data_IF_503634008755
#
_entry.id   IF_503634008755
#
_cell.length_a   1.000
_cell.length_b   1.000
_cell.length_c   1.000
_cell.angle_alpha   90.00
_cell.angle_beta   90.00
_cell.angle_gamma   90.00
#
_symmetry.space_group_name_H-M   'P 1'
#
loop_
_entity.id
_entity.type
_entity.pdbx_description
1 polymer ?
#
# COMPACT_ATOMS: atom_id res chain seq x y z
N UNK A 1 68.58 22.78 19.12
CA UNK A 1 67.64 23.42 18.05
C UNK A 1 67.84 24.82 18.40
N UNK A 2 68.31 25.56 17.67
CA UNK A 2 68.78 26.96 18.24
C UNK A 2 67.35 27.67 18.25
N UNK A 3 66.92 28.59 19.54
CA UNK A 3 65.44 29.35 19.93
C UNK A 3 65.99 30.80 18.86
N UNK A 4 66.61 30.83 18.25
CA UNK A 4 67.28 32.08 17.63
C UNK A 4 67.15 31.98 15.90
N UNK A 5 67.21 30.77 15.41
CA UNK A 5 66.76 30.20 13.78
C UNK A 5 65.46 30.19 14.09
N UNK A 6 64.43 31.07 13.06
CA UNK A 6 63.31 30.63 12.17
C UNK A 6 63.42 29.07 11.64
N UNK A 7 62.92 28.21 11.72
CA UNK A 7 62.84 26.72 11.51
C UNK A 7 62.55 27.21 10.05
N UNK A 8 60.83 27.68 9.61
CA UNK A 8 60.48 27.48 8.47
C UNK A 8 61.06 28.10 7.54
N UNK A 9 61.82 29.14 7.60
CA UNK A 9 62.59 30.15 6.83
C UNK A 9 64.55 30.67 6.68
N UNK A 10 64.96 29.72 8.20
CA UNK A 10 65.59 29.72 8.41
C UNK A 10 66.43 30.75 8.89
N UNK A 11 66.27 32.31 8.77
CA UNK A 11 66.83 33.13 9.01
C UNK A 11 66.76 33.17 10.83
N UNK A 12 68.25 33.98 10.98
CA UNK A 12 68.71 34.19 12.00
C UNK A 12 68.41 35.47 12.44
N UNK A 13 67.65 35.87 13.65
CA UNK A 13 67.44 36.81 14.51
C UNK A 13 68.36 37.00 16.05
N UNK A 14 69.49 36.67 15.87
CA UNK A 14 70.44 37.00 16.92
C UNK A 14 70.75 35.93 18.14
N UNK A 15 70.43 37.47 19.13
CA UNK A 15 70.21 36.96 20.41
C UNK A 15 68.50 37.06 20.92
N UNK A 16 67.27 37.44 19.45
CA UNK A 16 65.86 37.54 19.80
C UNK A 16 65.53 35.90 19.76
N UNK A 17 65.13 35.56 21.04
CA UNK A 17 64.51 33.96 21.51
C UNK A 17 63.06 34.30 20.34
N UNK A 18 62.81 32.88 19.41
CA UNK A 18 61.22 33.26 18.49
C UNK A 18 60.33 32.22 19.78
N UNK A 19 58.98 32.74 19.01
CA UNK A 19 57.58 32.49 19.77
C UNK A 19 57.84 30.41 19.09
N UNK A 20 57.23 29.77 19.89
CA UNK A 20 57.31 28.33 19.59
C UNK A 20 56.00 27.88 18.65
N UNK A 21 56.01 27.86 17.70
CA UNK A 21 54.65 26.96 17.70
C UNK A 21 54.67 25.23 17.62
N UNK A 22 53.97 24.37 18.45
CA UNK A 22 54.28 23.11 18.76
C UNK A 22 56.31 22.96 19.39
N UNK A 23 56.86 22.24 18.86
CA UNK A 23 58.78 22.44 19.30
C UNK A 23 59.41 23.21 18.71
N UNK A 24 59.11 23.66 17.16
CA UNK A 24 59.87 24.79 16.24
C UNK A 24 59.66 26.56 16.20
N UNK A 25 60.60 27.01 16.86
CA UNK A 25 60.86 28.61 16.69
C UNK A 25 59.78 29.13 15.36
N UNK A 26 59.72 29.85 15.31
CA UNK A 26 58.91 30.72 14.33
C UNK A 26 58.97 31.70 14.26
N UNK A 27 59.53 32.94 13.07
CA UNK A 27 59.28 34.23 13.38
C UNK A 27 58.00 34.90 12.96
N UNK A 28 57.67 36.17 13.41
CA UNK A 28 55.82 36.16 13.56
C UNK A 28 55.54 36.23 11.92
N UNK A 29 56.60 36.57 10.91
CA UNK A 29 56.01 36.38 9.05
C UNK A 29 55.67 35.02 8.81
N UNK A 30 56.24 34.22 9.44
CA UNK A 30 56.22 32.67 9.10
C UNK A 30 55.14 32.14 10.30
N UNK A 31 54.87 32.48 10.90
CA UNK A 31 53.78 32.05 11.73
C UNK A 31 52.78 32.75 11.33
N UNK A 32 52.03 33.59 10.63
CA UNK A 32 51.19 34.13 10.07
C UNK A 32 51.02 33.28 8.70
N UNK A 33 51.89 33.38 7.94
CA UNK A 33 52.27 32.11 6.72
C UNK A 33 52.17 30.83 7.07
N UNK A 34 52.22 30.21 8.04
CA UNK A 34 51.42 28.82 8.65
C UNK A 34 50.28 28.85 9.02
N UNK A 35 49.82 29.82 9.77
CA UNK A 35 48.18 30.01 10.56
C UNK A 35 47.40 30.21 9.47
N UNK A 36 47.93 31.37 8.32
CA UNK A 36 46.87 31.54 7.02
C UNK A 36 47.56 30.05 5.50
N UNK A 37 47.88 29.06 5.89
CA UNK A 37 48.45 28.36 5.02
C UNK A 37 47.06 27.52 5.13
N UNK A 38 46.35 27.67 3.75
CA UNK A 38 44.99 26.45 3.27
C UNK A 38 45.87 25.19 3.34
N UNK A 39 44.58 24.61 3.58
CA UNK A 39 45.03 23.10 3.00
C UNK A 39 45.95 22.07 2.19
N UNK A 40 46.67 21.69 2.02
CA UNK A 40 47.71 21.33 1.01
C UNK A 40 46.82 21.11 0.05
N UNK A 41 47.05 21.08 -1.03
CA UNK A 41 46.43 20.90 -2.34
C UNK A 41 46.10 19.38 -2.81
N UNK A 42 46.81 18.18 -2.38
CA UNK A 42 46.75 16.51 -2.21
C UNK A 42 45.36 17.09 -1.46
N UNK A 43 44.91 17.64 -0.07
CA UNK A 43 43.68 17.77 0.83
C UNK A 43 42.70 18.16 0.10
N UNK A 44 42.30 19.28 -0.33
CA UNK A 44 41.84 20.38 -1.40
C UNK A 44 41.53 19.09 -2.75
N UNK A 45 42.01 18.73 -3.22
CA UNK A 45 42.12 17.47 -5.00
C UNK A 45 40.95 16.17 -3.83
N UNK A 46 41.72 15.89 -3.09
CA UNK A 46 40.70 13.96 -2.40
C UNK A 46 39.50 15.17 -1.40
N UNK A 47 39.30 16.21 -1.19
CA UNK A 47 38.09 16.86 -0.71
C UNK A 47 36.83 17.00 -1.88
N UNK A 48 37.40 17.69 -3.08
CA UNK A 48 36.48 17.60 -4.18
C UNK A 48 36.18 16.29 -4.95
N UNK A 49 37.57 15.14 -5.01
CA UNK A 49 37.14 13.84 -4.79
C UNK A 49 35.49 13.39 -3.95
N UNK A 50 36.16 12.78 -3.18
CA UNK A 50 34.83 12.86 -2.07
C UNK A 50 33.37 13.53 -2.60
N UNK A 51 33.08 15.09 -2.99
CA UNK A 51 32.28 15.81 -3.38
C UNK A 51 31.84 14.87 -4.37
N UNK A 52 32.46 14.99 -5.23
CA UNK A 52 32.14 14.32 -6.71
C UNK A 52 31.49 12.77 -6.53
N UNK A 53 32.27 11.90 -5.62
CA UNK A 53 31.22 10.71 -5.38
C UNK A 53 29.84 11.24 -4.48
N UNK A 54 29.92 11.97 -3.54
CA UNK A 54 28.46 11.89 -3.15
C UNK A 54 27.49 12.41 -3.59
N UNK A 55 27.75 13.72 -4.64
CA UNK A 55 26.55 13.78 -5.82
C UNK A 55 26.49 12.74 -7.24
N UNK A 56 27.55 12.11 -7.16
CA UNK A 56 27.52 10.77 -8.20
C UNK A 56 25.94 10.07 -7.51
N UNK A 57 26.37 9.59 -6.22
CA UNK A 57 25.79 8.90 -5.73
C UNK A 57 23.99 8.81 -4.96
N UNK A 58 24.19 10.35 -5.19
CA UNK A 58 22.68 11.12 -4.70
C UNK A 58 22.13 11.05 -6.53
N UNK A 59 22.77 11.31 -6.99
CA UNK A 59 21.89 11.45 -8.38
C UNK A 59 21.25 10.00 -8.65
N UNK A 60 22.48 8.57 -8.40
CA UNK A 60 22.28 7.24 -8.89
C UNK A 60 20.77 6.91 -8.57
N UNK A 61 21.45 7.28 -7.34
CA UNK A 61 19.83 6.83 -5.89
C UNK A 61 18.95 7.53 -5.78
N UNK A 62 18.67 8.39 -6.87
CA UNK A 62 17.35 9.60 -6.81
C UNK A 62 16.21 8.71 -7.27
N UNK A 63 16.26 7.65 -7.90
CA UNK A 63 14.79 6.70 -8.55
C UNK A 63 14.19 6.41 -7.08
N UNK A 64 15.30 5.93 -5.99
CA UNK A 64 14.62 5.62 -4.66
C UNK A 64 14.08 6.49 -4.12
N UNK A 65 14.50 7.56 -4.30
CA UNK A 65 13.85 9.05 -3.37
C UNK A 65 12.47 8.96 -3.78
N UNK A 66 12.12 8.97 -5.24
CA UNK A 66 11.28 9.43 -5.85
C UNK A 66 10.20 8.46 -5.52
N UNK A 67 10.21 6.97 -5.70
CA UNK A 67 9.79 5.56 -5.33
C UNK A 67 9.08 5.93 -4.40
N UNK A 68 10.01 6.69 -3.08
CA UNK A 68 9.49 6.35 -1.25
C UNK A 68 8.74 7.89 -1.73
N UNK A 69 8.72 8.95 -1.92
CA UNK A 69 7.55 9.89 -2.10
C UNK A 69 6.33 9.53 -2.53
N UNK A 70 6.39 8.49 -4.08
CA UNK A 70 5.06 8.04 -4.16
C UNK A 70 4.23 7.42 -2.89
N UNK A 71 5.79 6.09 -2.90
CA UNK A 71 4.68 5.45 -2.11
C UNK A 71 4.48 6.05 -0.69
N UNK A 72 4.76 7.12 -0.35
CA UNK A 72 4.18 7.85 0.83
C UNK A 72 2.44 8.36 0.59
N UNK A 73 2.88 9.35 -0.78
CA UNK A 73 1.59 9.89 -0.97
C UNK A 73 0.40 8.68 -1.77
N UNK A 74 1.10 7.98 -1.92
CA UNK A 74 -0.22 6.59 -2.10
C UNK A 74 -0.81 5.94 -0.58
N UNK A 75 -0.15 5.99 0.39
CA UNK A 75 -1.05 5.12 1.07
C UNK A 75 -1.71 6.84 1.97
N UNK A 76 -1.11 8.04 2.28
CA UNK A 76 -1.69 8.83 2.34
C UNK A 76 -3.34 9.27 1.20
N UNK A 77 -3.38 9.17 0.36
CA UNK A 77 -4.59 8.56 -1.00
C UNK A 77 -5.20 7.62 -0.07
N UNK A 78 -4.52 6.68 -0.24
CA UNK A 78 -5.21 5.48 0.55
C UNK A 78 -5.68 5.71 1.78
N UNK A 79 -5.55 6.49 2.65
CA UNK A 79 -6.31 6.50 4.03
C UNK A 79 -7.69 7.35 3.92
N UNK A 80 -7.11 8.31 2.52
CA UNK A 80 -8.19 9.07 2.34
C UNK A 80 -9.53 9.06 1.61
N UNK A 81 -9.28 7.49 1.18
CA UNK A 81 -10.05 6.45 0.37
C UNK A 81 -10.02 6.89 -0.95
N UNK A 82 -9.19 7.56 -1.46
CA UNK A 82 -8.61 7.66 -3.04
C UNK A 82 -7.85 6.45 -3.83
N UNK A 83 -8.42 5.76 -3.53
CA UNK A 83 -7.55 3.87 -4.36
C UNK A 83 -6.95 4.68 -5.60
N UNK A 84 -7.87 5.15 -6.22
CA UNK A 84 -7.14 5.29 -7.86
C UNK A 84 -5.77 6.27 -7.67
N UNK A 85 -5.61 7.16 -7.15
CA UNK A 85 -4.79 7.71 -6.79
C UNK A 85 -3.27 7.12 -6.42
N UNK A 86 -3.84 5.96 -5.42
CA UNK A 86 -3.12 5.42 -4.77
C UNK A 86 -2.36 4.25 -5.35
N UNK A 87 -3.11 3.78 -6.11
CA UNK A 87 -2.75 2.62 -7.19
C UNK A 87 -1.63 3.49 -8.35
N UNK A 88 -2.00 4.50 -8.79
CA UNK A 88 -1.64 5.40 -10.05
C UNK A 88 0.04 5.74 -9.01
N UNK A 89 0.29 6.17 -8.17
CA UNK A 89 1.23 6.50 -7.25
C UNK A 89 1.84 4.79 -6.99
N UNK A 90 0.92 4.15 -6.43
CA UNK A 90 2.32 2.76 -6.08
C UNK A 90 2.92 2.07 -7.43
N UNK A 91 2.48 2.37 -8.77
CA UNK A 91 2.66 1.89 -10.16
C UNK A 91 3.91 2.77 -10.31
N UNK A 92 3.80 4.27 -10.18
CA UNK A 92 5.06 5.10 -10.16
C UNK A 92 5.94 4.62 -9.28
N UNK A 93 6.05 4.45 -8.00
CA UNK A 93 6.78 3.79 -7.09
C UNK A 93 7.45 2.39 -7.73
N UNK A 94 6.96 1.46 -8.28
CA UNK A 94 7.00 0.21 -8.59
C UNK A 94 7.73 0.53 -10.06
N UNK A 95 7.82 1.10 -10.67
CA UNK A 95 8.53 1.98 -12.16
C UNK A 95 9.79 2.53 -11.66
N UNK A 96 10.00 3.23 -10.70
CA UNK A 96 11.37 3.96 -10.47
C UNK A 96 11.71 3.03 -10.06
N UNK A 97 11.67 1.82 -9.19
CA UNK A 97 12.80 0.69 -9.10
C UNK A 97 12.19 -0.68 -9.14
N UNK A 98 12.42 -1.26 -9.99
CA UNK A 98 11.86 -2.48 -10.52
C UNK A 98 12.66 -3.37 -9.97
N UNK A 99 14.05 -3.62 -9.29
CA UNK A 99 14.60 -3.85 -8.57
C UNK A 99 13.94 -4.70 -6.90
N UNK A 100 13.13 -3.86 -7.04
CA UNK A 100 12.33 -4.20 -5.27
C UNK A 100 10.81 -4.94 -5.60
N UNK A 101 10.75 -6.25 -5.62
CA UNK A 101 9.56 -6.83 -5.52
C UNK A 101 8.40 -6.56 -4.51
N UNK A 102 8.76 -6.03 -3.71
CA UNK A 102 7.71 -5.16 -2.45
C UNK A 102 7.02 -4.44 -3.52
N UNK A 103 7.51 -4.06 -3.97
CA UNK A 103 6.96 -2.53 -4.82
C UNK A 103 6.15 -2.77 -5.64
N UNK A 104 6.78 -4.15 -6.49
CA UNK A 104 5.41 -4.48 -7.30
C UNK A 104 4.63 -5.26 -6.91
N UNK A 105 4.90 -5.99 -5.65
CA UNK A 105 3.30 -6.33 -4.57
C UNK A 105 2.59 -5.79 -4.57
N UNK A 106 3.02 -4.37 -4.36
CA UNK A 106 2.17 -3.78 -3.72
C UNK A 106 1.70 -2.88 -4.71
N UNK A 107 2.17 -2.56 -5.81
CA UNK A 107 1.47 -1.84 -6.77
C UNK A 107 0.05 -2.83 -7.44
N UNK A 108 0.67 -4.37 -7.51
CA UNK A 108 -0.36 -5.65 -8.08
C UNK A 108 -1.71 -5.31 -6.74
N UNK A 109 -1.46 -5.24 -5.57
CA UNK A 109 -2.45 -5.35 -4.27
C UNK A 109 -3.38 -4.11 -4.26
N UNK A 110 -2.89 -2.57 -4.46
CA UNK A 110 -3.45 -1.57 -5.07
C UNK A 110 -4.46 -1.16 -5.62
N UNK A 111 -3.86 -2.48 -7.37
CA UNK A 111 -4.44 -2.33 -8.69
C UNK A 111 -5.74 -3.43 -8.30
N UNK A 112 -5.28 -4.24 -7.16
CA UNK A 112 -6.35 -5.63 -7.18
C UNK A 112 -7.78 -4.55 -6.39
N UNK A 113 -7.39 -4.05 -5.06
CA UNK A 113 -8.50 -2.96 -4.75
C UNK A 113 -9.04 -1.80 -5.92
N UNK A 114 -8.61 -1.61 -6.64
CA UNK A 114 -8.94 -0.24 -7.34
C UNK A 114 -9.99 -1.23 -7.99
N UNK A 115 -9.82 -2.51 -8.77
CA UNK A 115 -10.72 -3.52 -9.78
C UNK A 115 -11.30 -4.02 -8.48
N UNK A 116 -11.90 -4.00 -7.34
CA UNK A 116 -12.90 -4.70 -6.53
C UNK A 116 -13.81 -3.46 -6.50
N UNK A 117 -13.67 -2.07 -6.26
CA UNK A 117 -14.15 -1.05 -6.30
C UNK A 117 -15.23 -0.91 -7.78
N UNK A 118 -14.28 -1.40 -8.70
CA UNK A 118 -15.10 -1.06 -9.88
C UNK A 118 -15.85 -2.32 -10.62
N UNK A 119 -16.14 -3.24 -9.42
CA UNK A 119 -16.96 -4.61 -9.64
C UNK A 119 -15.98 -5.43 -10.58
N UNK A 120 -15.03 -5.26 -10.62
CA UNK A 120 -14.06 -6.16 -11.76
C UNK A 120 -13.28 -7.35 -10.87
N UNK A 121 -14.40 -7.99 -10.34
CA UNK A 121 -13.93 -9.43 -9.35
C UNK A 121 -13.31 -10.09 -9.87
N UNK A 122 -13.53 -10.61 -11.05
CA UNK A 122 -12.40 -11.44 -11.41
C UNK A 122 -11.11 -11.28 -12.38
N UNK A 123 -10.53 -10.14 -12.27
CA UNK A 123 -9.52 -9.23 -12.72
C UNK A 123 -8.88 -8.98 -10.99
N UNK A 124 -9.85 -8.39 -10.25
CA UNK A 124 -9.22 -8.09 -9.51
C UNK A 124 -8.44 -9.65 -8.21
N UNK A 125 -9.40 -10.64 -8.45
CA UNK A 125 -8.94 -12.05 -8.14
C UNK A 125 -7.37 -12.34 -8.62
N UNK A 126 -7.46 -12.58 -9.59
CA UNK A 126 -6.11 -12.32 -10.40
C UNK A 126 -5.04 -12.22 -9.79
N UNK A 127 -5.54 -10.92 -9.71
CA UNK A 127 -3.78 -9.24 -9.16
C UNK A 127 -3.70 -9.73 -7.84
N UNK A 128 -4.71 -10.41 -6.91
CA UNK A 128 -4.64 -10.37 -5.78
C UNK A 128 -4.37 -11.31 -5.08
N UNK A 129 -3.95 -12.64 -5.83
CA UNK A 129 -3.83 -14.15 -5.96
C UNK A 129 -2.18 -13.91 -6.18
N UNK A 130 -1.31 -12.97 -6.81
CA UNK A 130 0.07 -13.01 -7.51
C UNK A 130 0.28 -12.39 -6.45
N UNK A 131 0.05 -11.83 -5.12
CA UNK A 131 0.31 -10.98 -3.60
C UNK A 131 0.23 -11.89 -2.46
N UNK A 132 -0.64 -13.24 -2.84
CA UNK A 132 -0.63 -14.12 -1.82
C UNK A 132 1.21 -14.64 -1.15
N UNK A 133 1.36 -14.69 -0.02
CA UNK A 133 2.87 -15.32 0.60
C UNK A 133 3.70 -14.17 0.38
N UNK A 134 3.60 -13.04 0.11
CA UNK A 134 4.05 -11.83 -0.34
C UNK A 134 4.21 -10.82 0.42
N UNK A 135 2.87 -10.50 0.94
CA UNK A 135 2.50 -9.42 1.70
C UNK A 135 2.27 -10.13 3.42
N UNK A 136 2.37 -9.31 4.22
CA UNK A 136 1.92 -9.77 5.93
C UNK A 136 0.38 -9.45 5.97
N UNK A 137 0.01 -10.52 6.96
CA UNK A 137 -1.07 -10.75 7.41
C UNK A 137 -1.77 -9.39 7.53
N UNK A 138 -1.48 -8.00 7.93
CA UNK A 138 -1.81 -7.07 8.23
C UNK A 138 -2.67 -6.34 7.44
N UNK A 139 -2.25 -6.90 5.68
CA UNK A 139 -2.87 -6.53 4.68
C UNK A 139 -4.39 -7.11 4.36
N UNK A 140 -4.98 -7.97 4.71
CA UNK A 140 -6.26 -8.35 5.38
C UNK A 140 -6.10 -9.33 3.88
N UNK A 141 -5.13 -9.45 2.92
CA UNK A 141 -5.58 -10.13 1.77
C UNK A 141 -6.41 -10.99 1.44
N UNK A 142 -6.01 -11.89 2.65
CA UNK A 142 -7.34 -12.67 2.44
C UNK A 142 -8.77 -12.86 2.43
N UNK A 143 -9.21 -11.64 3.04
CA UNK A 143 -10.39 -10.69 3.13
C UNK A 143 -10.79 -10.45 1.45
N UNK A 144 -9.39 -9.91 0.85
CA UNK A 144 -10.11 -9.61 -0.33
C UNK A 144 -10.01 -10.27 -1.52
N UNK A 145 -9.49 -11.60 -1.28
CA UNK A 145 -9.50 -12.55 -2.39
C UNK A 145 -10.53 -13.30 -2.32
N UNK A 146 -11.41 -13.40 -0.80
CA UNK A 146 -12.27 -13.78 -0.70
C UNK A 146 -14.09 -13.25 -1.03
N UNK A 147 -13.73 -12.15 -0.82
CA UNK A 147 -14.58 -10.80 -1.76
C UNK A 147 -14.40 -10.93 -2.87
N UNK A 148 -13.39 -10.94 -4.19
CA UNK A 148 -13.17 -10.91 -5.14
C UNK A 148 -13.30 -12.24 -5.56
N UNK A 149 -13.52 -13.56 -4.95
CA UNK A 149 -13.66 -14.61 -5.55
C UNK A 149 -15.47 -14.87 -5.07
N UNK A 150 -16.31 -14.32 -4.54
CA UNK A 150 -17.61 -14.21 -4.09
C UNK A 150 -18.23 -13.02 -5.43
N UNK A 151 -17.35 -12.61 -5.80
CA UNK A 151 -18.46 -11.14 -7.01
C UNK A 151 -17.78 -12.13 -8.10
N UNK A 152 -16.80 -12.61 -8.45
CA UNK A 152 -16.25 -13.86 -9.12
C UNK A 152 -17.40 -14.39 -9.77
N UNK A 153 -17.38 -15.56 -8.34
CA UNK A 153 -18.31 -16.61 -8.89
C UNK A 153 -19.93 -16.52 -9.02
N UNK A 154 -20.41 -15.21 -8.71
CA UNK A 154 -21.46 -14.55 -8.91
C UNK A 154 -21.43 -14.05 -10.78
N UNK A 155 -20.52 -13.63 -11.08
CA UNK A 155 -20.79 -13.37 -12.05
C UNK A 155 -20.49 -14.19 -13.44
N UNK A 156 -19.53 -15.12 -13.35
CA UNK A 156 -19.56 -16.48 -13.72
C UNK A 156 -20.96 -17.57 -13.75
N UNK A 157 -21.95 -16.82 -12.63
CA UNK A 157 -22.97 -17.58 -12.29
C UNK A 157 -22.68 -18.75 -11.54
N UNK A 158 -21.49 -19.06 -11.36
CA UNK A 158 -20.95 -20.44 -10.30
C UNK A 158 -21.78 -20.18 -9.06
N UNK A 159 -22.84 -20.19 -8.75
CA UNK A 159 -23.59 -20.08 -7.07
C UNK A 159 -22.74 -20.71 -6.28
N UNK A 160 -22.59 -22.41 -6.54
CA UNK A 160 -21.83 -23.12 -5.74
C UNK A 160 -20.80 -22.73 -5.33
N UNK A 161 -19.53 -21.86 -5.94
CA UNK A 161 -19.08 -21.10 -5.69
C UNK A 161 -18.71 -19.61 -4.82
N UNK A 162 -19.47 -19.15 -5.24
CA UNK A 162 -20.36 -17.97 -4.42
C UNK A 162 -20.73 -18.71 -3.35
N UNK A 163 -21.53 -19.46 -2.80
CA UNK A 163 -21.70 -20.27 -1.28
C UNK A 163 -20.93 -20.62 -0.92
N UNK A 164 -19.78 -21.38 -1.22
CA UNK A 164 -18.22 -22.03 -0.43
C UNK A 164 -17.60 -20.53 -0.15
N UNK A 165 -17.18 -19.76 -1.68
CA UNK A 165 -16.62 -18.21 -1.01
C UNK A 165 -17.18 -17.41 0.18
N UNK A 166 -18.72 -17.52 0.63
CA UNK A 166 -19.65 -16.71 1.52
C UNK A 166 -19.89 -17.44 2.52
N UNK A 167 -19.06 -18.52 2.81
CA UNK A 167 -19.29 -19.63 3.97
C UNK A 167 -17.83 -19.15 4.48
N UNK A 168 -16.63 -19.25 3.36
CA UNK A 168 -15.13 -18.85 3.98
C UNK A 168 -15.65 -17.40 4.63
N UNK A 169 -15.82 -16.52 4.16
CA UNK A 169 -15.84 -15.29 4.81
C UNK A 169 -16.71 -15.49 6.07
N UNK A 170 -17.76 -16.29 6.47
CA UNK A 170 -18.19 -16.49 7.51
C UNK A 170 -17.57 -17.17 8.58
N UNK A 171 -16.75 -17.78 8.24
CA UNK A 171 -15.78 -18.72 9.05
C UNK A 171 -14.75 -17.38 9.56
N UNK A 172 -14.33 -16.76 8.63
CA UNK A 172 -13.58 -15.36 9.25
C UNK A 172 -13.92 -14.77 10.19
N UNK A 173 -15.22 -14.07 9.90
CA UNK A 173 -16.36 -12.78 10.42
C UNK A 173 -17.22 -14.06 10.79
N UNK A 174 -18.18 -14.45 11.96
CA UNK A 174 -19.50 -14.84 11.76
C UNK A 174 -19.95 -13.58 13.17
N UNK A 175 -19.43 -12.65 13.23
CA UNK A 175 -19.82 -11.12 13.81
C UNK A 175 -20.69 -10.40 13.00
N UNK A 176 -20.34 -10.45 11.42
CA UNK A 176 -20.16 -9.87 10.21
C UNK A 176 -21.90 -10.08 9.73
N UNK A 177 -22.93 -8.36 10.22
CA UNK A 177 -24.33 -9.47 8.87
C UNK A 177 -24.09 -9.03 7.46
N UNK A 178 -22.52 -8.25 6.92
CA UNK A 178 -22.49 -8.77 5.85
C UNK A 178 -22.03 -10.33 4.92
N UNK A 179 -21.09 -10.79 6.42
CA UNK A 179 -20.80 -12.40 5.99
C UNK A 179 -22.03 -13.42 6.00
N UNK A 180 -22.76 -13.13 7.12
CA UNK A 180 -24.19 -14.03 7.22
C UNK A 180 -25.40 -14.00 5.85
N UNK A 181 -25.40 -12.42 5.58
CA UNK A 181 -26.43 -12.13 4.18
C UNK A 181 -25.60 -12.50 3.21
N UNK A 182 -24.34 -12.78 3.24
CA UNK A 182 -23.12 -12.87 1.82
C UNK A 182 -23.85 -14.65 1.72
N UNK A 183 -23.56 -15.70 2.60
CA UNK A 183 -24.70 -16.46 2.70
C UNK A 183 -25.37 -17.12 2.16
N UNK A 184 -26.64 -15.90 2.72
CA UNK A 184 -27.59 -16.04 2.44
C UNK A 184 -28.50 -15.85 0.90
N UNK A 185 -27.53 -14.93 0.39
CA UNK A 185 -27.28 -14.22 -0.73
C UNK A 185 -27.41 -15.85 -2.09
N UNK A 186 -25.88 -16.65 -1.35
CA UNK A 186 -25.89 -17.49 -2.50
C UNK A 186 -26.68 -18.09 -2.17
N UNK A 187 -27.44 -18.83 -1.42
CA UNK A 187 -28.32 -19.60 -1.30
C UNK A 187 -29.54 -19.05 -2.19
N UNK A 188 -30.13 -17.92 -1.72
CA UNK A 188 -31.26 -17.86 -2.76
C UNK A 188 -31.19 -17.41 -4.02
N UNK A 189 -29.72 -17.76 -4.15
CA UNK A 189 -29.52 -17.72 -6.21
C UNK A 189 -29.67 -19.10 -6.05
N UNK A 190 -29.16 -19.98 -5.19
CA UNK A 190 -28.82 -21.70 -5.79
C UNK A 190 -30.72 -22.28 -5.81
N UNK A 191 -31.44 -21.35 -4.71
CA UNK A 191 -32.62 -21.38 -5.34
C UNK A 191 -33.49 -20.74 -6.42
N UNK A 192 -33.21 -19.71 -6.64
CA UNK A 192 -33.57 -19.15 -7.51
C UNK A 192 -33.47 -20.15 -9.29
N UNK A 193 -32.15 -20.36 -9.03
CA UNK A 193 -32.28 -21.49 -9.78
C UNK A 193 -32.85 -23.15 -10.29
N UNK A 194 -32.43 -23.67 -9.12
CA UNK A 194 -33.32 -24.91 -9.06
C UNK A 194 -34.54 -25.26 -8.57
N UNK A 195 -35.05 -23.99 -7.79
CA UNK A 195 -36.09 -24.11 -7.01
C UNK A 195 -36.58 -25.12 -5.86
N UNK A 196 -35.48 -25.70 -5.55
CA UNK A 196 -34.95 -26.26 -4.26
C UNK A 196 -35.21 -25.75 -2.78
N UNK A 197 -36.69 -26.06 -2.14
CA UNK A 197 -36.98 -25.06 -0.90
C UNK A 197 -35.74 -25.34 0.20
N UNK A 198 -35.07 -26.89 0.13
CA UNK A 198 -34.10 -26.38 1.51
C UNK A 198 -32.80 -25.28 1.03
N UNK A 199 -32.34 -25.03 0.07
CA UNK A 199 -31.73 -23.76 -0.66
C UNK A 199 -32.46 -22.71 0.07
N UNK A 200 -34.00 -22.55 0.00
CA UNK A 200 -34.61 -20.97 0.38
C UNK A 200 -35.05 -21.46 1.64
N UNK A 201 -34.91 -22.27 2.50
CA UNK A 201 -34.76 -22.43 3.88
C UNK A 201 -33.53 -22.28 4.84
N UNK A 202 -32.63 -22.22 4.06
CA UNK A 202 -31.19 -21.84 4.44
C UNK A 202 -31.04 -20.45 3.91
N UNK A 203 -31.44 -20.07 3.08
CA UNK A 203 -31.08 -18.38 3.03
C UNK A 203 -32.34 -16.94 3.59
N UNK A 204 -33.20 -18.00 4.24
CA UNK A 204 -33.98 -17.43 4.84
C UNK A 204 -33.54 -17.87 6.29
N UNK A 205 -32.95 -18.79 6.74
CA UNK A 205 -32.19 -18.60 7.88
C UNK A 205 -31.18 -18.16 8.21
N UNK A 206 -30.36 -18.00 7.44
CA UNK A 206 -29.37 -16.79 7.53
C UNK A 206 -29.32 -15.53 7.35
N UNK A 207 -30.56 -14.94 6.51
CA UNK A 207 -31.17 -13.74 6.71
C UNK A 207 -31.88 -13.48 7.88
N UNK A 208 -32.64 -14.47 8.55
CA UNK A 208 -32.78 -14.39 10.00
C UNK A 208 -31.48 -13.80 10.84
N UNK A 209 -30.49 -14.69 11.08
CA UNK A 209 -29.50 -14.35 11.82
C UNK A 209 -28.63 -13.04 11.57
N UNK A 210 -28.71 -12.47 10.15
CA UNK A 210 -27.86 -11.29 9.95
C UNK A 210 -28.84 -10.02 10.43
N UNK A 211 -29.94 -10.25 10.53
CA UNK A 211 -31.09 -9.13 11.12
C UNK A 211 -31.03 -8.91 12.44
N UNK A 212 -31.06 -9.63 13.42
CA UNK A 212 -30.77 -9.68 14.61
C UNK A 212 -29.71 -9.40 14.94
N UNK A 213 -28.77 -9.50 14.17
CA UNK A 213 -26.90 -8.36 14.28
C UNK A 213 -27.20 -7.02 14.10
N UNK A 214 -27.76 -6.72 12.59
CA UNK A 214 -27.91 -5.44 12.35
C UNK A 214 -29.44 -5.57 11.18
N UNK A 215 -30.64 -5.07 11.80
CA UNK A 215 -31.78 -4.49 11.18
C UNK A 215 -31.99 -3.36 10.90
N UNK A 216 -31.40 -1.98 10.88
CA UNK A 216 -31.45 -0.61 11.38
C UNK A 216 -30.77 -0.13 9.85
N UNK A 217 -29.45 -0.38 9.98
CA UNK A 217 -28.75 0.49 9.06
C UNK A 217 -29.34 0.45 7.78
N UNK A 218 -28.84 1.31 6.91
CA UNK A 218 -29.90 1.41 5.19
C UNK A 218 -28.96 0.67 4.68
N UNK A 219 -27.35 0.31 4.74
CA UNK A 219 -26.73 -0.37 3.64
C UNK A 219 -27.03 -1.78 4.27
N UNK A 220 -27.75 -2.57 5.10
CA UNK A 220 -28.05 -3.62 5.23
C UNK A 220 -29.30 -3.86 4.73
N UNK A 221 -30.42 -2.95 5.05
CA UNK A 221 -31.68 -2.78 4.29
C UNK A 221 -31.79 -3.03 3.06
N UNK A 222 -30.69 -2.71 2.21
CA UNK A 222 -30.35 -2.45 0.32
C UNK A 222 -30.20 -4.54 0.48
N UNK A 223 -29.26 -4.37 1.08
CA UNK A 223 -28.79 -6.20 1.11
C UNK A 223 -29.80 -7.27 1.12
N UNK A 224 -30.55 -6.71 2.24
CA UNK A 224 -31.95 -7.47 2.64
C UNK A 224 -32.69 -7.82 1.36
N UNK A 225 -32.63 -6.27 1.20
CA UNK A 225 -34.37 -6.78 0.11
C UNK A 225 -33.50 -7.24 -1.26
N UNK A 226 -32.61 -7.02 -1.66
CA UNK A 226 -32.03 -7.99 -2.99
C UNK A 226 -32.24 -9.52 -2.33
N UNK A 227 -31.43 -9.88 -1.35
CA UNK A 227 -32.24 -11.19 -1.05
C UNK A 227 -32.98 -11.76 -1.07
N UNK A 228 -33.83 -11.09 -0.40
CA UNK A 228 -35.38 -11.23 -0.23
C UNK A 228 -36.45 -11.61 -1.99
N UNK A 229 -36.08 -10.17 -2.63
CA UNK A 229 -35.98 -10.18 -4.08
C UNK A 229 -35.90 -11.09 -4.87
N UNK A 230 -35.03 -12.12 -4.84
CA UNK A 230 -34.75 -13.29 -5.32
C UNK A 230 -35.24 -14.31 -4.47
N UNK A 231 -35.12 -14.64 -3.68
CA UNK A 231 -36.81 -15.46 -2.77
C UNK A 231 -37.94 -15.26 -3.17
N UNK A 232 -38.41 -13.81 -4.06
CA UNK A 232 -39.29 -13.94 -4.26
C UNK A 232 -39.88 -14.42 -5.57
N UNK A 233 -39.23 -13.56 -6.70
CA UNK A 233 -39.17 -13.92 -8.00
C UNK A 233 -38.26 -14.64 -8.51
N UNK A 234 -37.48 -15.14 -7.81
CA UNK A 234 -36.49 -16.59 -8.59
C UNK A 234 -35.38 -15.71 -9.89
N UNK A 235 -35.60 -13.95 -9.68
CA UNK A 235 -34.92 -13.06 -10.51
C UNK A 235 -33.59 -13.23 -9.85
N UNK A 236 -32.43 -13.13 -10.49
CA UNK A 236 -30.85 -13.37 -9.92
C UNK A 236 -30.66 -11.73 -10.58
N UNK A 237 -30.36 -10.35 -9.77
CA UNK A 237 -29.92 -9.27 -10.29
C UNK A 237 -28.36 -8.79 -9.75
N UNK A 238 -27.74 -8.06 -10.03
CA UNK A 238 -26.82 -7.03 -9.76
C UNK A 238 -27.22 -6.19 -9.04
N UNK A 239 -26.58 -5.68 -7.97
CA UNK A 239 -27.14 -4.65 -7.10
C UNK A 239 -26.99 -3.32 -7.69
N UNK A 240 -26.59 -2.94 -8.72
CA UNK A 240 -26.61 -1.94 -9.63
C UNK A 240 -28.00 -1.74 -10.41
N UNK A 241 -28.31 -2.94 -11.07
CA UNK A 241 -29.65 -3.23 -11.94
C UNK A 241 -30.79 -2.87 -10.71
N UNK A 242 -30.14 -3.69 -9.31
CA UNK A 242 -31.58 -3.67 -8.60
C UNK A 242 -31.66 -2.55 -8.14
N UNK A 243 -30.46 -1.44 -7.51
CA UNK A 243 -31.17 0.37 -7.38
C UNK A 243 -31.59 0.90 -8.28
N UNK A 244 -31.06 0.42 -9.78
CA UNK A 244 -32.00 1.02 -10.55
C UNK A 244 -33.26 0.59 -10.97
N UNK A 245 -34.31 -0.30 -10.80
CA UNK A 245 -34.79 -1.23 -10.85
C UNK A 245 -35.91 -0.65 -9.41
N UNK A 246 -34.92 -0.56 -8.68
CA UNK A 246 -36.07 -0.09 -7.20
C UNK A 246 -35.61 0.84 -6.21
N UNK A 247 -35.08 2.13 -6.75
CA UNK A 247 -34.52 3.22 -6.25
C UNK A 247 -35.12 3.68 -4.41
N UNK A 248 -36.24 3.12 -4.23
CA UNK A 248 -36.33 3.14 -2.74
C UNK A 248 -36.83 1.76 -2.51
N UNK A 249 -36.05 0.73 -2.40
CA UNK A 249 -36.13 -0.51 -2.16
C UNK A 249 -37.38 -1.23 -2.59
N UNK A 250 -37.49 -2.35 -2.59
CA UNK A 250 -38.09 -3.31 -3.19
C UNK A 250 -39.24 -4.04 -2.02
N UNK A 251 -40.62 -4.02 -2.32
CA UNK A 251 -41.74 -4.07 -1.27
C UNK A 251 -42.39 -5.36 -2.08
N UNK A 252 -43.44 -6.16 -1.43
CA UNK A 252 -44.06 -7.48 -1.61
C UNK A 252 -45.37 -6.69 -1.54
N UNK A 253 -45.91 -5.48 -1.83
CA UNK A 253 -47.52 -5.27 -1.48
C UNK A 253 -48.86 -6.25 -1.97
#
# INVERSE_FOLDING_TARGET
>A
MDPTICFSCSKDFGDRELRKISVYPVCDDCEIMIQNRSFPTWVKGFFVAILLIVIGSWIWNWNFYQAYGNFREALESFSTGDVTNARRLMSLASDEVPEVDDLKTLSRYFHGIELLKEDKSNEALAELTKCQEKLPESYNLQSLIIEAKIGSSFDNKDYHGFLDAAKERLAMDSTSPVSMTSVASAYACLYAVKGDEEDKNNAVRYLVKSKAIDSTSHEMKEYYSIVEYRLFSRNIIKREDFIKQFPNGWNTN
#
